data_IF_541583830353
#
_entry.id   IF_541583830353
#
_cell.length_a   1.000
_cell.length_b   1.000
_cell.length_c   1.000
_cell.angle_alpha   90.00
_cell.angle_beta   90.00
_cell.angle_gamma   90.00
#
_symmetry.space_group_name_H-M   'P 1'
#
loop_
_entity.id
_entity.type
_entity.pdbx_description
1 polymer ?
#
# COMPACT_ATOMS: atom_id res chain seq x y z
N UNK A 1 -21.57 2.75 -14.41
CA UNK A 1 -19.79 2.90 -14.63
C UNK A 1 -19.74 2.59 -13.14
N UNK A 2 -18.99 1.63 -12.55
CA UNK A 2 -18.18 1.82 -11.37
C UNK A 2 -16.85 2.18 -11.46
N UNK A 3 -16.34 3.08 -10.89
CA UNK A 3 -14.93 3.46 -10.55
C UNK A 3 -14.24 2.90 -9.62
N UNK A 4 -12.65 2.05 -9.66
CA UNK A 4 -12.12 1.77 -8.45
C UNK A 4 -10.71 2.51 -8.31
N UNK A 5 -10.05 2.74 -7.40
CA UNK A 5 -8.67 3.41 -7.31
C UNK A 5 -7.87 2.66 -6.48
N UNK A 6 -6.82 2.18 -6.82
CA UNK A 6 -5.97 1.56 -5.90
C UNK A 6 -4.69 2.06 -5.96
N UNK A 7 -4.35 2.37 -4.75
CA UNK A 7 -3.34 2.73 -4.11
C UNK A 7 -2.01 1.87 -3.79
N UNK A 8 -0.75 1.43 -4.06
CA UNK A 8 -0.30 0.84 -3.63
C UNK A 8 0.57 1.53 -2.11
N UNK A 9 0.77 1.23 -0.61
CA UNK A 9 0.69 1.33 0.40
C UNK A 9 1.55 2.76 0.51
N UNK A 10 2.80 2.66 -0.59
CA UNK A 10 4.07 3.66 -0.71
C UNK A 10 3.25 5.16 -1.03
N UNK A 11 2.56 5.16 -2.14
CA UNK A 11 1.67 6.08 -2.18
C UNK A 11 0.77 7.24 -1.35
N UNK A 12 0.22 6.41 -0.20
CA UNK A 12 -0.47 6.97 0.99
C UNK A 12 0.41 7.00 1.75
N UNK A 13 1.40 6.10 2.73
CA UNK A 13 2.28 6.98 3.66
C UNK A 13 3.68 6.56 2.73
N UNK A 14 4.27 7.80 3.64
CA UNK A 14 5.76 7.75 3.44
C UNK A 14 6.64 6.83 3.78
N UNK A 15 7.53 5.94 3.49
CA UNK A 15 8.38 5.28 4.53
C UNK A 15 9.44 4.46 3.71
N UNK A 16 10.84 4.55 4.44
CA UNK A 16 11.89 3.67 3.94
C UNK A 16 11.56 2.30 3.64
N UNK A 17 11.53 1.47 2.30
CA UNK A 17 11.12 0.01 1.92
C UNK A 17 12.62 -0.53 2.53
N UNK A 18 13.89 -0.15 2.20
CA UNK A 18 15.20 -0.35 3.05
C UNK A 18 14.64 -0.37 4.69
N UNK A 19 14.67 0.35 4.92
CA UNK A 19 14.49 0.85 6.44
C UNK A 19 13.40 -0.51 7.28
N UNK A 20 12.77 -0.65 6.46
CA UNK A 20 11.02 -2.15 6.83
C UNK A 20 12.19 -3.19 6.49
N UNK A 21 12.53 -3.77 5.26
CA UNK A 21 13.28 -4.66 5.13
C UNK A 21 14.57 -5.02 6.57
N UNK A 22 15.15 -3.92 6.44
CA UNK A 22 16.21 -3.95 7.92
C UNK A 22 15.59 -4.59 9.06
N UNK A 23 14.54 -3.98 9.41
CA UNK A 23 13.74 -4.81 10.70
C UNK A 23 12.95 -6.22 10.74
N UNK A 24 12.84 -6.50 9.59
CA UNK A 24 12.34 -8.19 9.26
C UNK A 24 13.53 -9.37 9.24
N UNK A 25 14.95 -8.27 8.72
CA UNK A 25 16.44 -9.00 8.90
C UNK A 25 16.88 -9.36 10.22
N UNK A 26 16.54 -7.84 10.97
CA UNK A 26 16.93 -7.70 12.26
C UNK A 26 16.36 -9.29 13.10
N UNK A 27 15.71 -9.12 12.93
CA UNK A 27 14.05 -10.08 13.23
C UNK A 27 14.72 -11.43 12.93
N UNK A 28 14.90 -11.82 12.11
CA UNK A 28 15.38 -13.33 11.29
C UNK A 28 16.60 -13.56 11.90
N UNK A 29 17.93 -12.80 12.61
CA UNK A 29 18.96 -12.35 12.98
C UNK A 29 18.98 -13.34 14.26
N UNK A 30 18.20 -12.39 14.91
CA UNK A 30 17.59 -12.59 16.22
C UNK A 30 17.33 -13.82 16.50
N UNK A 31 16.52 -14.54 15.61
CA UNK A 31 15.74 -15.79 15.92
C UNK A 31 15.89 -17.11 15.55
N UNK A 32 16.86 -17.07 14.54
CA UNK A 32 17.83 -17.71 13.48
C UNK A 32 19.73 -18.01 14.14
N UNK A 33 19.87 -16.64 14.12
CA UNK A 33 20.82 -16.70 14.62
C UNK A 33 21.63 -16.38 13.19
N UNK A 34 21.22 -16.50 11.93
CA UNK A 34 21.48 -15.66 11.04
C UNK A 34 21.73 -14.30 10.48
N UNK A 35 23.18 -14.22 10.26
CA UNK A 35 23.28 -12.67 9.48
C UNK A 35 22.53 -12.89 8.31
N UNK A 36 22.31 -11.62 7.79
CA UNK A 36 21.52 -10.86 6.84
C UNK A 36 22.37 -10.00 6.52
N UNK A 37 23.56 -9.98 5.99
CA UNK A 37 24.82 -8.45 5.77
C UNK A 37 24.08 -7.59 4.49
N UNK A 38 23.10 -8.47 3.58
CA UNK A 38 22.45 -8.31 2.28
C UNK A 38 20.99 -8.70 1.83
N UNK A 39 20.29 -7.75 1.65
CA UNK A 39 19.04 -8.01 1.19
C UNK A 39 19.27 -9.48 0.23
N UNK A 40 18.81 -10.58 0.47
CA UNK A 40 18.86 -11.94 -0.58
C UNK A 40 17.89 -11.67 -1.62
N UNK A 41 16.60 -11.27 -1.64
CA UNK A 41 15.78 -11.12 -2.70
C UNK A 41 15.54 -9.24 -2.56
N UNK A 42 16.03 -8.32 -3.58
CA UNK A 42 15.94 -7.02 -3.34
C UNK A 42 14.33 -7.00 -4.21
N UNK A 43 13.96 -8.29 -5.42
CA UNK A 43 12.99 -8.18 -6.24
C UNK A 43 11.98 -8.57 -5.97
N UNK A 44 11.93 -9.32 -4.69
CA UNK A 44 10.80 -9.86 -3.84
C UNK A 44 10.10 -8.81 -3.11
N UNK A 45 9.00 -7.88 -3.73
CA UNK A 45 8.62 -6.82 -2.43
C UNK A 45 7.56 -7.24 -1.05
N UNK A 46 6.87 -8.72 -1.47
CA UNK A 46 5.89 -8.93 -0.89
C UNK A 46 6.66 -9.87 0.78
N UNK A 47 6.31 -9.01 2.07
CA UNK A 47 6.86 -9.34 3.10
C UNK A 47 6.91 -10.93 3.80
N UNK A 48 5.61 -11.80 3.06
CA UNK A 48 5.58 -12.73 3.14
C UNK A 48 5.95 -14.03 2.28
N UNK A 49 6.27 -13.32 1.20
CA UNK A 49 6.98 -14.13 0.07
C UNK A 49 8.30 -14.01 0.32
N UNK A 50 8.68 -12.82 0.53
CA UNK A 50 10.06 -12.48 0.89
C UNK A 50 10.77 -13.51 2.20
N UNK A 51 9.74 -13.60 3.42
CA UNK A 51 10.04 -14.02 4.53
C UNK A 51 10.26 -15.95 4.09
N UNK A 52 8.82 -16.00 3.48
CA UNK A 52 8.96 -17.45 2.69
C UNK A 52 10.30 -18.16 1.63
N UNK A 53 10.60 -17.15 1.09
CA UNK A 53 12.21 -17.47 0.10
C UNK A 53 13.30 -17.32 0.91
N UNK A 54 13.46 -16.43 2.18
CA UNK A 54 14.41 -16.80 3.00
C UNK A 54 14.57 -18.10 3.82
N UNK A 55 13.19 -18.76 4.07
CA UNK A 55 13.12 -19.78 5.04
C UNK A 55 13.68 -21.00 4.29
N UNK A 56 13.24 -21.30 2.52
CA UNK A 56 13.34 -21.83 2.00
C UNK A 56 14.82 -22.01 1.16
N UNK A 57 15.48 -20.90 1.23
CA UNK A 57 16.69 -20.33 0.53
C UNK A 57 17.81 -20.56 1.40
N UNK A 58 17.75 -19.66 2.35
CA UNK A 58 18.70 -19.71 3.56
C UNK A 58 18.82 -20.35 4.61
N UNK A 59 17.14 -21.15 5.56
CA UNK A 59 17.36 -20.73 6.30
C UNK A 59 17.34 -22.99 6.27
N UNK A 60 16.84 -22.98 5.28
CA UNK A 60 16.39 -24.57 4.36
C UNK A 60 15.51 -25.08 5.47
N UNK A 61 14.55 -24.99 5.96
CA UNK A 61 13.30 -24.74 6.68
C UNK A 61 12.36 -24.26 6.25
N UNK A 62 11.23 -24.95 6.22
CA UNK A 62 9.28 -25.03 6.03
C UNK A 62 9.15 -23.90 7.12
N UNK A 63 8.66 -22.34 6.82
CA UNK A 63 7.74 -21.96 8.02
C UNK A 63 6.69 -22.74 8.42
N UNK A 64 6.33 -22.75 9.71
CA UNK A 64 5.45 -23.10 9.78
C UNK A 64 4.60 -22.46 10.36
N UNK A 65 3.25 -22.09 10.20
CA UNK A 65 2.41 -21.23 10.64
C UNK A 65 2.40 -20.36 11.48
N UNK A 66 2.26 -21.09 13.14
CA UNK A 66 2.88 -20.61 14.30
C UNK A 66 4.16 -19.58 14.42
N UNK A 67 4.88 -20.15 13.33
CA UNK A 67 6.24 -19.36 13.60
C UNK A 67 5.98 -17.81 12.49
N UNK A 68 5.23 -18.12 11.26
CA UNK A 68 4.59 -17.27 10.84
C UNK A 68 3.74 -15.42 11.40
N UNK A 69 3.21 -16.38 12.38
CA UNK A 69 2.72 -15.26 13.18
C UNK A 69 3.28 -14.82 13.90
N UNK A 70 4.61 -15.35 14.63
CA UNK A 70 5.08 -15.03 15.83
C UNK A 70 6.03 -14.04 15.18
N UNK A 71 6.47 -14.19 14.10
CA UNK A 71 7.39 -13.22 12.70
C UNK A 71 6.36 -11.63 12.54
N UNK A 72 5.26 -11.89 12.48
CA UNK A 72 3.93 -10.73 12.10
C UNK A 72 4.03 -10.44 13.33
N UNK A 73 4.10 -10.78 14.08
CA UNK A 73 3.45 -9.93 15.61
C UNK A 73 5.27 -9.19 16.07
N UNK A 74 5.91 -10.09 15.84
CA UNK A 74 7.25 -9.23 16.01
C UNK A 74 7.68 -8.07 15.11
N UNK A 75 7.32 -8.37 13.81
CA UNK A 75 7.37 -7.52 12.73
C UNK A 75 6.63 -5.88 13.22
N UNK A 76 5.67 -6.18 13.47
CA UNK A 76 4.49 -4.76 14.14
C UNK A 76 5.23 -4.26 15.23
N UNK A 77 5.75 -5.26 15.96
CA UNK A 77 6.47 -4.71 17.29
C UNK A 77 7.82 -3.84 16.91
N UNK A 78 8.48 -4.04 15.91
CA UNK A 78 9.61 -3.22 15.27
C UNK A 78 9.27 -2.55 15.01
N UNK A 79 8.74 -2.32 13.81
CA UNK A 79 7.70 -0.97 13.04
C UNK A 79 7.12 0.13 13.93
N UNK A 80 6.58 -0.52 15.14
CA UNK A 80 6.32 0.22 16.20
C UNK A 80 7.19 1.03 16.90
N UNK A 81 7.97 0.38 16.88
CA UNK A 81 9.58 0.60 17.84
C UNK A 81 10.28 2.08 16.98
N UNK A 82 10.64 1.67 15.62
CA UNK A 82 10.53 2.55 14.76
C UNK A 82 10.28 3.94 14.20
N UNK A 83 8.94 3.93 14.50
CA UNK A 83 7.89 5.13 14.38
C UNK A 83 8.18 6.03 15.68
N UNK A 84 8.50 5.82 17.21
CA UNK A 84 8.48 6.44 18.22
C UNK A 84 10.11 6.58 18.57
N UNK A 85 10.97 5.94 17.64
CA UNK A 85 12.15 6.04 17.90
C UNK A 85 12.68 7.49 16.92
N UNK A 86 11.91 7.47 15.59
CA UNK A 86 11.78 8.18 14.61
C UNK A 86 10.28 9.08 14.32
N UNK A 87 9.99 10.00 14.41
CA UNK A 87 8.27 10.45 14.33
C UNK A 87 8.10 10.52 13.01
N UNK A 88 9.37 10.80 12.17
CA UNK A 88 9.53 11.23 10.71
C UNK A 88 9.76 9.88 9.93
N UNK A 89 9.65 8.75 10.64
CA UNK A 89 10.03 7.34 10.14
C UNK A 89 9.08 7.15 8.94
N UNK A 90 7.75 7.69 9.84
CA UNK A 90 5.97 7.10 8.32
C UNK A 90 5.27 8.70 8.73
N UNK A 91 5.28 9.00 7.13
CA UNK A 91 4.64 10.37 7.23
C UNK A 91 3.10 10.13 6.47
N UNK A 92 1.70 10.18 6.58
CA UNK A 92 1.03 10.50 5.70
C UNK A 92 1.30 11.38 4.28
N UNK A 93 1.20 10.90 3.30
CA UNK A 93 1.50 11.87 2.02
C UNK A 93 0.34 12.89 2.15
N UNK A 94 0.43 14.21 2.13
CA UNK A 94 0.27 15.25 2.08
C UNK A 94 -0.99 15.20 0.83
N UNK A 95 -2.42 15.74 1.46
CA UNK A 95 -3.70 15.50 -0.16
C UNK A 95 -4.62 13.94 0.63
N UNK A 96 -3.60 12.61 0.84
CA UNK A 96 -4.52 11.70 1.02
C UNK A 96 -5.48 11.63 1.71
N UNK A 97 -5.80 11.85 2.69
CA UNK A 97 -6.88 11.91 3.47
C UNK A 97 -7.88 12.99 2.60
N UNK A 98 -7.64 13.81 2.05
CA UNK A 98 -8.54 14.95 1.72
C UNK A 98 -9.31 14.01 0.33
N UNK A 99 -8.24 13.33 -0.49
CA UNK A 99 -8.66 12.27 -1.66
C UNK A 99 -9.70 11.15 -1.38
N UNK A 100 -9.04 10.61 0.12
CA UNK A 100 -10.34 9.73 0.32
C UNK A 100 -11.20 10.02 0.76
N UNK A 101 -11.74 11.25 1.40
CA UNK A 101 -13.10 11.63 1.99
C UNK A 101 -13.67 12.43 0.93
N UNK A 102 -13.07 13.01 -0.62
CA UNK A 102 -13.84 12.87 -1.78
C UNK A 102 -14.10 11.92 -2.53
N UNK A 103 -13.66 10.80 -2.03
CA UNK A 103 -14.22 9.26 -2.92
C UNK A 103 -15.10 9.01 -2.56
N UNK A 104 -15.27 8.92 -0.97
CA UNK A 104 -16.19 8.27 0.02
C UNK A 104 -17.22 8.89 -0.25
N UNK A 105 -17.71 10.29 -0.74
CA UNK A 105 -18.51 11.02 -1.13
C UNK A 105 -19.49 10.52 -2.59
N UNK A 106 -18.48 10.37 -2.99
CA UNK A 106 -19.08 9.39 -4.49
C UNK A 106 -19.66 8.28 -4.91
N UNK A 107 -20.71 7.93 -4.59
CA UNK A 107 -22.01 6.91 -4.77
C UNK A 107 -21.45 5.49 -5.37
N UNK A 108 -20.58 5.70 -6.79
CA UNK A 108 -20.26 4.76 -7.19
C UNK A 108 -18.58 4.61 -7.69
N UNK A 109 -17.77 5.04 -6.69
CA UNK A 109 -17.03 5.25 -6.61
C UNK A 109 -15.54 4.30 -5.30
N UNK A 110 -15.31 3.32 -5.60
CA UNK A 110 -14.62 2.20 -5.10
C UNK A 110 -13.33 2.75 -4.38
N UNK A 111 -12.21 2.70 -3.44
CA UNK A 111 -10.99 2.57 -3.53
C UNK A 111 -10.71 1.64 -2.53
N UNK A 112 -9.05 1.27 -3.00
CA UNK A 112 -8.06 0.36 -1.82
C UNK A 112 -7.00 0.52 -1.92
N UNK A 113 -5.99 -0.20 -0.74
CA UNK A 113 -5.37 0.60 -0.51
C UNK A 113 -4.10 -1.44 -1.28
N UNK A 114 -3.30 -1.91 -1.73
CA UNK A 114 -2.17 -3.06 -1.79
C UNK A 114 -0.97 -2.37 -0.96
N UNK A 115 -0.63 -3.79 -0.04
CA UNK A 115 0.16 -3.43 0.82
C UNK A 115 1.14 -4.63 0.66
N UNK A 116 2.42 -4.34 0.37
CA UNK A 116 3.43 -5.73 0.47
C UNK A 116 4.19 -6.06 2.04
N UNK A 117 3.46 -5.03 3.26
CA UNK A 117 3.53 -5.69 4.50
C UNK A 117 2.09 -6.34 5.02
N UNK A 118 2.74 -6.71 5.96
CA UNK A 118 1.56 -7.70 6.73
C UNK A 118 0.46 -6.58 7.36
N UNK A 119 -1.03 -7.44 7.11
CA UNK A 119 -2.04 -6.47 7.57
C UNK A 119 -1.43 -6.00 9.28
N UNK A 120 -0.95 -6.29 10.01
CA UNK A 120 -1.48 -5.80 11.26
C UNK A 120 -0.53 -4.30 11.20
N UNK A 121 0.84 -4.90 10.33
CA UNK A 121 1.95 -3.67 9.94
C UNK A 121 1.12 -3.15 9.23
N UNK A 122 0.91 -2.89 8.49
CA UNK A 122 -0.21 -2.05 7.66
C UNK A 122 -1.12 -1.07 8.64
N UNK A 123 -1.96 -1.87 9.31
CA UNK A 123 -3.25 -1.22 9.70
C UNK A 123 -2.56 -0.30 10.66
N UNK A 124 -1.39 -0.81 11.35
CA UNK A 124 -0.67 0.50 12.53
C UNK A 124 0.14 1.29 11.66
N UNK A 125 0.65 1.10 10.35
CA UNK A 125 0.98 2.52 10.11
C UNK A 125 0.07 3.14 9.63
N UNK A 126 -1.16 2.84 8.96
CA UNK A 126 -2.46 3.64 8.29
C UNK A 126 -3.19 4.37 9.94
N UNK A 127 -3.26 3.76 10.91
CA UNK A 127 -3.56 4.48 11.73
C UNK A 127 -2.45 5.47 12.83
N UNK A 128 -1.54 4.97 12.41
CA UNK A 128 -0.53 6.42 13.34
C UNK A 128 -0.42 7.38 12.66
N UNK A 129 -0.59 7.62 11.25
CA UNK A 129 -0.04 8.50 10.33
C UNK A 129 -1.92 9.10 10.40
N UNK A 130 -2.54 8.87 10.80
CA UNK A 130 -4.03 9.25 10.79
C UNK A 130 -5.22 9.47 9.53
N UNK A 131 -4.20 8.15 8.50
CA UNK A 131 -5.52 8.02 7.20
C UNK A 131 -6.46 6.79 7.52
N UNK A 132 -7.92 7.24 8.02
CA UNK A 132 -8.68 7.01 8.45
C UNK A 132 -9.71 6.71 7.36
N UNK A 133 -10.73 6.20 6.68
CA UNK A 133 -11.46 5.51 6.09
C UNK A 133 -12.52 4.51 6.21
N UNK A 134 -14.08 4.75 6.37
CA UNK A 134 -14.69 3.39 6.50
C UNK A 134 -14.85 2.75 5.03
N UNK A 135 -14.66 3.18 3.85
CA UNK A 135 -14.85 2.48 2.73
C UNK A 135 -13.94 1.38 2.08
N UNK A 136 -12.85 1.89 2.85
CA UNK A 136 -11.69 1.87 2.09
C UNK A 136 -11.20 -0.11 2.37
N UNK A 137 -10.78 -1.06 1.20
CA UNK A 137 -10.52 -2.02 1.18
C UNK A 137 -9.12 -2.09 1.35
N UNK A 138 -8.50 -2.87 2.21
CA UNK A 138 -6.65 -3.08 2.60
C UNK A 138 -6.95 -4.36 1.78
N UNK A 139 -5.56 -4.66 1.03
CA UNK A 139 -5.19 -6.04 0.60
C UNK A 139 -3.81 -6.32 1.38
N UNK A 140 -3.19 -7.23 2.05
CA UNK A 140 -2.01 -7.24 2.60
C UNK A 140 -1.15 -8.54 2.29
N UNK A 141 0.17 -8.22 2.48
CA UNK A 141 1.13 -9.59 1.99
C UNK A 141 1.11 -10.76 2.09
N UNK A 142 0.19 -11.35 2.90
CA UNK A 142 -0.50 -12.92 3.68
C UNK A 142 -1.90 -13.14 2.65
N UNK A 143 -2.10 -11.79 1.95
CA UNK A 143 -3.19 -12.50 1.14
C UNK A 143 -3.12 -12.85 -0.03
N UNK A 144 -2.27 -12.60 -0.78
CA UNK A 144 -1.57 -12.85 -1.94
C UNK A 144 0.28 -12.95 -2.45
N UNK A 145 0.50 -13.32 -3.40
CA UNK A 145 1.34 -13.68 -3.47
C UNK A 145 2.54 -12.51 -3.54
N UNK A 146 1.80 -11.35 -4.20
CA UNK A 146 2.51 -10.03 -4.93
C UNK A 146 1.83 -9.55 -5.73
N UNK A 147 1.81 -8.59 -5.39
CA UNK A 147 1.18 -6.72 -5.30
C UNK A 147 0.24 -6.97 -7.10
N UNK A 148 0.74 -7.54 -7.80
CA UNK A 148 -0.92 -7.64 -8.88
C UNK A 148 -1.63 -8.71 -8.79
N UNK A 149 -1.10 -9.64 -8.03
CA UNK A 149 -2.55 -10.71 -7.27
C UNK A 149 -3.21 -9.98 -6.18
N UNK A 150 -2.56 -8.91 -5.50
CA UNK A 150 -3.47 -7.95 -4.63
C UNK A 150 -4.51 -7.49 -4.92
N UNK A 151 -4.12 -6.61 -6.16
CA UNK A 151 -4.51 -5.46 -7.02
C UNK A 151 -6.03 -6.06 -7.65
N UNK A 152 -5.75 -7.58 -8.30
CA UNK A 152 -6.65 -8.27 -8.53
C UNK A 152 -7.98 -8.75 -7.89
N UNK A 153 -7.45 -8.82 -6.67
CA UNK A 153 -8.31 -9.32 -5.67
C UNK A 153 -9.05 -8.33 -5.47
N UNK A 154 -8.76 -6.46 -5.21
CA UNK A 154 -9.74 -5.12 -5.13
C UNK A 154 -10.53 -5.18 -6.40
N UNK A 155 -9.76 -5.71 -7.51
CA UNK A 155 -10.91 -5.59 -8.93
C UNK A 155 -12.06 -6.54 -8.51
N UNK A 156 -11.41 -7.48 -8.15
CA UNK A 156 -12.50 -8.77 -8.01
C UNK A 156 -14.09 -8.22 -6.90
N UNK A 157 -13.15 -8.06 -5.87
CA UNK A 157 -14.57 -7.06 -4.94
C UNK A 157 -14.70 -5.86 -5.44
N UNK A 158 -14.41 -5.24 -6.08
CA UNK A 158 -14.97 -4.05 -7.25
C UNK A 158 -16.10 -4.11 -8.15
N UNK A 159 -15.91 -5.32 -9.15
CA UNK A 159 -16.76 -5.68 -9.59
C UNK A 159 -18.35 -6.13 -9.82
N UNK A 160 -19.00 -5.29 -10.25
CA UNK A 160 -20.56 -6.23 -10.03
C UNK A 160 -21.01 -7.09 -11.71
N UNK A 161 -21.85 -8.21 -11.13
CA UNK A 161 -22.04 -8.85 -12.75
C UNK A 161 -21.97 -8.05 -13.92
N UNK A 162 -22.86 -7.02 -13.19
CA UNK A 162 -23.90 -6.24 -14.72
C UNK A 162 -23.48 -4.74 -14.66
N UNK A 163 -22.05 -4.14 -14.14
CA UNK A 163 -21.48 -2.77 -14.21
C UNK A 163 -20.16 -2.95 -14.78
N UNK A 164 -20.26 -2.63 -15.85
CA UNK A 164 -18.15 -1.38 -16.27
C UNK A 164 -17.74 -1.19 -14.94
N UNK A 165 -16.63 -1.66 -15.30
CA UNK A 165 -15.72 -1.16 -14.07
C UNK A 165 -14.62 -0.30 -14.64
N UNK A 166 -14.22 0.93 -14.13
CA UNK A 166 -13.01 2.00 -14.61
C UNK A 166 -11.85 2.01 -13.58
N UNK A 167 -10.78 1.23 -14.03
CA UNK A 167 -9.90 1.14 -12.82
C UNK A 167 -8.19 2.18 -13.11
N UNK A 168 -8.41 2.94 -11.86
CA UNK A 168 -6.90 3.81 -11.90
C UNK A 168 -6.30 3.10 -10.73
N UNK A 169 -5.27 2.82 -11.04
CA UNK A 169 -3.88 2.67 -10.05
C UNK A 169 -3.11 3.77 -9.95
N UNK A 170 -2.92 4.06 -8.66
CA UNK A 170 -1.86 5.18 -8.21
C UNK A 170 -1.02 4.28 -7.65
N UNK A 171 0.26 4.75 -8.23
CA UNK A 171 1.82 4.22 -8.07
C UNK A 171 2.89 5.23 -8.26
N UNK A 172 4.23 4.57 -7.49
CA UNK A 172 5.35 5.81 -7.69
C UNK A 172 5.84 5.45 -9.34
N UNK A 173 6.81 6.53 -9.36
CA UNK A 173 7.84 6.50 -10.63
C UNK A 173 8.69 5.16 -10.74
N UNK A 174 8.37 4.44 -11.78
CA UNK A 174 9.37 3.23 -11.30
C UNK A 174 8.60 1.88 -11.48
N UNK A 175 7.12 2.22 -10.83
CA UNK A 175 6.23 0.59 -10.35
C UNK A 175 5.54 0.91 -11.97
N UNK A 176 5.37 -0.31 -12.64
CA UNK A 176 4.69 -1.33 -13.56
C UNK A 176 3.70 -2.10 -13.36
N UNK A 177 2.84 -1.85 -12.76
CA UNK A 177 1.66 -2.30 -12.44
C UNK A 177 1.22 -3.63 -13.55
N UNK A 178 0.84 -4.44 -13.49
CA UNK A 178 0.46 -5.51 -14.27
C UNK A 178 -1.08 -6.06 -13.81
N UNK A 179 -2.16 -5.83 -15.05
CA UNK A 179 -3.46 -6.44 -14.70
C UNK A 179 -4.25 -7.05 -15.44
N UNK A 180 -4.75 -7.70 -15.92
CA UNK A 180 -5.40 -8.53 -16.72
C UNK A 180 -6.62 -7.72 -17.57
N UNK A 181 -6.72 -6.62 -17.23
CA UNK A 181 -8.10 -5.46 -17.70
C UNK A 181 -7.12 -4.40 -17.77
N UNK A 182 -7.72 -3.16 -18.93
CA UNK A 182 -7.59 -2.16 -18.99
C UNK A 182 -7.72 -1.02 -17.27
N UNK A 183 -6.54 -0.21 -17.08
CA UNK A 183 -6.47 0.27 -16.35
C UNK A 183 -5.76 1.74 -16.85
N UNK A 184 -5.73 2.91 -16.10
CA UNK A 184 -5.37 3.92 -15.59
C UNK A 184 -4.27 4.09 -14.69
N UNK A 185 -3.18 4.36 -15.09
CA UNK A 185 -1.93 4.74 -14.00
C UNK A 185 -1.92 6.17 -14.18
N UNK A 186 -2.16 6.50 -12.34
CA UNK A 186 -2.26 7.85 -12.00
C UNK A 186 0.11 7.66 -11.18
N UNK A 187 0.23 8.33 -11.88
CA UNK A 187 1.53 9.17 -10.86
C UNK A 187 1.46 10.24 -10.20
N UNK A 188 1.52 10.24 -8.77
CA UNK A 188 1.66 11.59 -8.20
C UNK A 188 2.78 12.42 -8.54
N UNK A 189 2.61 13.62 -8.59
CA UNK A 189 4.08 14.88 -9.08
C UNK A 189 4.68 14.66 -7.71
N UNK A 190 5.91 14.20 -7.70
CA UNK A 190 7.11 14.85 -6.35
C UNK A 190 7.43 15.84 -6.71
N UNK A 191 7.72 16.44 -5.66
CA UNK A 191 8.11 17.64 -5.13
C UNK A 191 9.45 18.27 -5.64
N UNK A 192 9.44 18.67 -5.84
CA UNK A 192 11.17 19.80 -6.34
C UNK A 192 11.58 19.75 -5.06
N UNK A 193 11.35 20.02 -4.33
CA UNK A 193 12.34 20.57 -3.01
C UNK A 193 12.51 18.85 -2.05
N UNK A 194 12.10 17.80 -2.65
CA UNK A 194 12.09 16.50 -1.71
C UNK A 194 12.25 15.67 -2.60
N UNK A 195 13.11 14.94 -2.80
CA UNK A 195 12.74 13.55 -4.46
C UNK A 195 11.83 12.81 -4.21
N UNK A 196 11.90 12.39 -2.55
CA UNK A 196 10.56 11.56 -2.42
C UNK A 196 9.69 11.72 -1.93
N UNK A 197 9.43 13.48 -1.86
CA UNK A 197 7.74 13.59 -1.33
C UNK A 197 6.97 14.04 -2.38
N UNK A 198 5.81 13.31 -1.81
CA UNK A 198 4.09 13.38 -3.55
C UNK A 198 3.33 14.38 -2.76
N UNK A 199 3.14 15.26 -3.29
CA UNK A 199 1.85 16.00 -3.14
C UNK A 199 0.37 15.73 -3.74
N UNK A 200 -0.66 15.09 -3.30
CA UNK A 200 -1.47 14.84 -4.22
C UNK A 200 -2.41 16.61 -4.66
N UNK A 201 -2.81 16.52 -5.90
CA UNK A 201 -3.63 17.20 -6.64
C UNK A 201 -5.26 17.13 -6.18
N UNK A 202 -5.79 18.60 -6.16
CA UNK A 202 -6.96 18.43 -6.17
C UNK A 202 -7.77 17.24 -6.54
N UNK A 203 -9.12 16.12 -6.25
CA UNK A 203 -9.41 14.95 -6.59
C UNK A 203 -9.53 15.61 -7.98
N UNK A 204 -10.64 16.41 -8.52
CA UNK A 204 -11.24 16.93 -9.59
C UNK A 204 -9.49 17.10 -10.78
N UNK A 205 -8.75 17.26 -10.08
CA UNK A 205 -7.44 17.53 -11.33
C UNK A 205 -7.12 16.08 -11.54
N UNK A 206 -6.91 15.23 -10.52
CA UNK A 206 -6.50 13.87 -10.42
C UNK A 206 -6.86 13.04 -11.52
N UNK A 207 -8.50 13.13 -11.25
CA UNK A 207 -9.23 12.44 -12.21
C UNK A 207 -10.05 13.34 -13.66
N UNK A 208 -9.56 14.42 -13.78
CA UNK A 208 -10.18 15.07 -14.90
C UNK A 208 -11.85 15.46 -14.59
N UNK A 209 -12.14 15.39 -13.71
CA UNK A 209 -13.43 16.24 -13.84
C UNK A 209 -14.02 17.24 -13.62
N UNK A 210 -14.30 17.29 -15.02
CA UNK A 210 -15.13 18.87 -14.98
C UNK A 210 -16.22 18.93 -13.96
N UNK A 211 -16.24 20.56 -12.93
CA UNK A 211 -17.29 20.60 -12.25
C UNK A 211 -18.30 21.14 -13.02
N UNK A 212 -19.23 20.43 -13.14
CA UNK A 212 -20.66 21.07 -13.58
C UNK A 212 -20.61 22.51 -12.40
N UNK A 213 -20.54 23.45 -13.51
CA UNK A 213 -21.01 24.83 -12.84
C UNK A 213 -22.52 24.47 -12.70
N UNK A 214 -22.86 24.50 -11.33
CA UNK A 214 -24.72 24.96 -10.82
C UNK A 214 -24.65 26.35 -11.66
N UNK A 215 -25.46 26.59 -12.23
CA UNK A 215 -26.27 27.51 -12.71
C UNK A 215 -26.75 28.03 -11.66
N UNK A 216 -26.81 28.85 -10.76
CA UNK A 216 -27.32 29.80 -9.66
C UNK A 216 -28.67 30.29 -10.69
N UNK A 217 -29.86 28.94 -10.15
CA UNK A 217 -31.06 30.15 -10.78
C UNK A 217 -31.20 31.23 -9.74
N UNK A 218 -31.13 32.31 -10.78
CA UNK A 218 -31.96 33.90 -9.79
C UNK A 218 -33.12 33.59 -10.18
N UNK A 219 -33.63 33.48 -8.66
CA UNK A 219 -35.24 33.36 -9.21
C UNK A 219 -35.22 35.24 -9.09
#
# INVERSE_FOLDING_TARGET
MTRLTIFSLDTVIRYSETNLRKLLFQLISEREGISMESDPAPEIRNFQALLNHIFQKEIKKELSEENLAAYQKAFKKAVKKNYLDDEDAFEVRPGVQSLFGQMEKEKKWKFGIASDLWEEATQFLLQACGVFSKDKLTICAETAPDRNAQMEILVSRAQKKDQGLKIYIVCLNGEKPELKRDFKIIRPKASDKESNYYVYPRFNELFKIKKKNKKRSSK
#
